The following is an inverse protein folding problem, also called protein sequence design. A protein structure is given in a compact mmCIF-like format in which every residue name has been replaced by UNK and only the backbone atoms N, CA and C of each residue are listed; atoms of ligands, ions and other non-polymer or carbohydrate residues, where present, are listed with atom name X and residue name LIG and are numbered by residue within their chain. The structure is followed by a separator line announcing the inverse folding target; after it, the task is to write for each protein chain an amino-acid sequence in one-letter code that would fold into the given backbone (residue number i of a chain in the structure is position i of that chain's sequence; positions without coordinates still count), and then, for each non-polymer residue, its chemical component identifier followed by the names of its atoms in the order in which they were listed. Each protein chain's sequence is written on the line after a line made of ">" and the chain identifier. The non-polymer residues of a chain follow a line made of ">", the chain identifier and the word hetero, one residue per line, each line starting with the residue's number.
data_IF_152471679692
#
_entry.id   IF_152471679692
#
_cell.length_a   1.000
_cell.length_b   1.000
_cell.length_c   1.000
_cell.angle_alpha   90.00
_cell.angle_beta   90.00
_cell.angle_gamma   90.00
#
_symmetry.space_group_name_H-M   'P 1'
#
loop_
_entity.id
_entity.type
_entity.pdbx_description
1 polymer ?
#
# COMPACT_ATOMS: atom_id res chain seq x y z
N UNK A 1 5.17 2.39 -7.36
CA UNK A 1 4.74 1.86 -6.24
C UNK A 1 3.09 1.64 -6.84
N UNK A 2 2.68 0.52 -6.86
CA UNK A 2 1.73 0.23 -7.41
C UNK A 2 0.18 -0.03 -6.53
N UNK A 3 0.38 1.04 -5.52
CA UNK A 3 -1.04 0.64 -4.41
C UNK A 3 -2.27 0.74 -5.32
N UNK A 4 -1.81 1.56 -6.43
CA UNK A 4 -3.17 1.50 -6.43
C UNK A 4 -3.28 1.50 -8.10
N UNK A 5 -3.37 -0.08 -8.17
CA UNK A 5 -4.02 -0.85 -9.87
C UNK A 5 -5.26 0.28 -10.04
N UNK A 6 -5.38 0.90 -11.20
CA UNK A 6 -6.17 1.95 -12.01
C UNK A 6 -6.75 0.18 -12.13
N UNK A 7 -7.67 0.39 -12.17
CA UNK A 7 -8.77 -1.10 -12.46
C UNK A 7 -8.54 -1.26 -13.93
N UNK A 8 -9.21 -2.14 -14.71
CA UNK A 8 -9.43 -2.01 -16.37
C UNK A 8 -10.99 -1.05 -16.36
N UNK A 9 -11.73 -0.32 -15.35
CA UNK A 9 -12.28 0.18 -15.92
C UNK A 9 -12.24 1.51 -16.60
N UNK A 10 -13.36 1.09 -17.80
CA UNK A 10 -13.60 2.11 -18.76
C UNK A 10 -13.66 3.64 -17.87
N UNK A 11 -12.86 4.49 -18.73
CA UNK A 11 -13.02 5.88 -18.01
C UNK A 11 -14.74 6.65 -18.10
N UNK A 12 -14.79 6.92 -17.00
CA UNK A 12 -16.04 7.54 -16.62
C UNK A 12 -16.24 8.84 -17.66
N UNK A 13 -17.39 9.17 -18.87
CA UNK A 13 -17.40 10.46 -19.03
C UNK A 13 -18.24 10.93 -18.34
N UNK A 14 -17.60 11.26 -16.95
CA UNK A 14 -18.59 12.48 -16.10
C UNK A 14 -19.03 13.66 -16.32
N UNK A 15 -18.71 13.58 -18.03
CA UNK A 15 -19.20 15.41 -18.22
C UNK A 15 -21.02 14.77 -18.92
N UNK A 16 -20.98 13.04 -18.79
CA UNK A 16 -22.33 13.30 -19.04
C UNK A 16 -23.33 12.88 -18.37
N UNK A 17 -22.74 13.36 -16.73
CA UNK A 17 -23.46 13.06 -15.23
C UNK A 17 -24.41 11.63 -15.45
N UNK A 18 -24.11 10.90 -14.25
CA UNK A 18 -25.50 9.85 -13.82
C UNK A 18 -26.37 10.61 -13.20
N UNK A 19 -27.64 10.34 -13.56
CA UNK A 19 -28.89 10.73 -12.99
C UNK A 19 -28.63 10.42 -11.33
N UNK A 20 -29.69 11.15 -10.52
CA UNK A 20 -29.72 10.82 -9.35
C UNK A 20 -30.76 9.23 -8.95
N UNK A 21 -31.36 8.85 -9.91
CA UNK A 21 -32.35 7.30 -10.14
C UNK A 21 -31.42 6.36 -10.16
N UNK A 22 -29.97 6.64 -11.71
CA UNK A 22 -28.71 5.55 -11.52
C UNK A 22 -28.15 6.00 -10.49
N UNK A 23 -27.85 6.42 -9.83
CA UNK A 23 -27.03 6.34 -8.76
C UNK A 23 -27.85 5.63 -7.38
N UNK A 24 -29.26 5.47 -6.89
CA UNK A 24 -30.15 4.94 -6.27
C UNK A 24 -29.89 3.45 -6.77
N UNK A 25 -29.67 3.40 -8.00
CA UNK A 25 -30.17 1.86 -8.77
C UNK A 25 -28.30 1.14 -8.80
N UNK A 26 -27.44 2.05 -8.37
CA UNK A 26 -25.91 1.90 -8.21
C UNK A 26 -25.54 1.26 -6.41
N UNK A 27 -26.26 2.32 -5.95
CA UNK A 27 -25.87 2.06 -4.42
C UNK A 27 -26.50 0.72 -3.95
N UNK A 28 -27.99 0.56 -4.51
CA UNK A 28 -28.68 -0.79 -4.30
C UNK A 28 -28.14 -1.96 -4.41
N UNK A 29 -27.01 -2.03 -6.06
CA UNK A 29 -26.96 -3.17 -6.51
C UNK A 29 -25.32 -3.06 -5.75
N UNK A 30 -24.75 -2.35 -5.35
CA UNK A 30 -23.29 -2.77 -4.41
C UNK A 30 -23.39 -3.29 -3.47
N UNK A 31 -24.37 -2.88 -2.89
CA UNK A 31 -24.77 -3.04 -1.29
C UNK A 31 -25.26 -4.30 -1.21
N UNK A 32 -25.94 -4.95 -2.12
CA UNK A 32 -26.47 -6.17 -2.72
C UNK A 32 -25.89 -7.65 -2.99
N UNK A 33 -25.03 -6.52 -4.22
CA UNK A 33 -23.57 -7.61 -4.47
C UNK A 33 -22.82 -7.52 -3.47
N UNK A 34 -22.01 -6.51 -2.90
CA UNK A 34 -20.86 -7.06 -1.92
C UNK A 34 -21.52 -7.62 -0.69
N UNK A 35 -22.70 -7.76 -0.17
CA UNK A 35 -22.98 -8.90 0.99
C UNK A 35 -23.18 -10.05 0.85
N UNK A 36 -23.41 -10.16 -0.59
CA UNK A 36 -23.98 -11.47 -1.06
C UNK A 36 -22.66 -12.46 -1.55
N UNK A 37 -21.85 -11.56 -2.03
CA UNK A 37 -20.46 -12.33 -2.46
C UNK A 37 -19.51 -12.25 -1.43
N UNK A 38 -19.25 -11.80 -0.49
CA UNK A 38 -18.59 -11.97 0.82
C UNK A 38 -18.53 -13.25 1.12
N UNK A 39 -18.09 -13.93 1.78
CA UNK A 39 -18.42 -15.32 2.04
C UNK A 39 -19.04 -14.93 3.98
N UNK A 40 -18.24 -13.42 4.46
CA UNK A 40 -18.74 -13.01 5.47
C UNK A 40 -18.75 -11.72 5.50
N UNK A 41 -19.63 -11.18 5.17
CA UNK A 41 -19.43 -9.70 4.87
C UNK A 41 -19.59 -8.99 6.27
N UNK A 42 -20.19 -9.14 6.87
CA UNK A 42 -20.44 -9.05 8.96
C UNK A 42 -19.46 -9.20 9.75
N UNK A 43 -18.78 -10.16 9.46
CA UNK A 43 -17.62 -10.60 10.19
C UNK A 43 -16.75 -9.29 11.21
N UNK A 44 -16.60 -8.50 10.75
CA UNK A 44 -16.02 -7.50 11.44
C UNK A 44 -16.70 -6.03 11.79
N UNK A 45 -17.84 -5.98 11.24
CA UNK A 45 -18.94 -4.89 11.68
C UNK A 45 -21.03 -5.38 11.28
N UNK A 46 -21.23 -4.72 12.69
CA UNK A 46 -22.68 -5.49 12.62
C UNK A 46 -23.50 -5.24 11.37
N UNK A 47 -24.34 -6.31 10.66
CA UNK A 47 -24.99 -5.94 9.40
C UNK A 47 -26.03 -4.09 9.36
N UNK A 48 -26.69 -4.03 11.18
CA UNK A 48 -27.53 -2.95 10.84
C UNK A 48 -26.74 -1.59 10.60
N UNK A 49 -25.04 -1.34 11.53
CA UNK A 49 -23.98 -0.29 11.10
C UNK A 49 -23.83 -0.51 9.36
N UNK A 50 -23.57 -1.50 8.66
CA UNK A 50 -23.74 -1.51 7.03
C UNK A 50 -24.91 -0.60 6.51
N UNK A 51 -26.36 -1.49 6.52
CA UNK A 51 -27.65 -0.97 6.42
C UNK A 51 -27.50 0.70 6.74
N UNK A 52 -27.45 1.22 7.89
CA UNK A 52 -27.57 2.21 8.35
C UNK A 52 -26.44 3.42 7.38
N UNK A 53 -24.81 3.16 6.91
CA UNK A 53 -24.61 3.42 6.01
C UNK A 53 -24.86 3.60 4.81
N UNK A 54 -25.51 2.41 4.01
CA UNK A 54 -26.49 2.64 2.78
C UNK A 54 -27.42 3.61 3.13
N UNK A 55 -28.22 3.60 3.53
CA UNK A 55 -29.40 4.48 3.93
C UNK A 55 -29.11 5.76 4.10
N UNK A 56 -28.05 5.57 4.88
CA UNK A 56 -27.39 7.72 4.61
C UNK A 56 -27.03 8.36 3.68
N UNK A 57 -26.11 7.43 3.15
CA UNK A 57 -25.59 7.92 1.52
C UNK A 57 -27.14 7.83 0.80
N UNK A 58 -27.99 6.80 0.30
CA UNK A 58 -28.88 6.90 -0.25
C UNK A 58 -30.00 8.08 -0.32
N UNK A 59 -29.84 8.74 1.50
CA UNK A 59 -30.44 9.64 1.79
C UNK A 59 -29.89 11.06 0.96
N UNK A 60 -29.37 11.08 0.82
CA UNK A 60 -27.89 12.27 0.26
C UNK A 60 -27.68 12.90 -1.01
N UNK A 61 -28.02 11.63 -2.08
CA UNK A 61 -27.43 11.14 -3.58
C UNK A 61 -28.06 12.22 -3.90
N UNK A 62 -29.09 13.10 -4.08
CA UNK A 62 -29.50 14.36 -4.38
C UNK A 62 -28.79 15.29 -4.52
N UNK A 63 -28.19 15.52 -3.27
CA UNK A 63 -27.09 16.60 -3.25
C UNK A 63 -25.98 16.39 -2.97
N UNK A 64 -25.34 15.77 -3.46
CA UNK A 64 -23.67 15.11 -3.56
C UNK A 64 -23.17 14.85 -4.53
N UNK A 65 -22.19 15.25 -5.07
CA UNK A 65 -21.10 15.29 -6.45
C UNK A 65 -20.64 13.64 -6.67
N UNK A 66 -20.22 13.40 -7.79
CA UNK A 66 -19.52 11.98 -8.28
C UNK A 66 -18.37 11.89 -7.16
N UNK A 67 -17.56 12.75 -6.65
CA UNK A 67 -16.31 12.07 -5.75
C UNK A 67 -16.85 11.94 -4.22
N UNK A 68 -17.60 12.60 -3.97
CA UNK A 68 -18.93 12.42 -3.22
C UNK A 68 -19.45 10.91 -2.60
N UNK A 69 -19.99 10.57 -3.79
CA UNK A 69 -20.81 9.38 -3.81
C UNK A 69 -19.91 7.82 -4.01
N UNK A 70 -18.61 8.28 -4.70
CA UNK A 70 -17.41 7.54 -4.86
C UNK A 70 -17.07 7.21 -3.26
N UNK A 71 -16.22 8.06 -2.63
CA UNK A 71 -16.08 7.96 -1.36
C UNK A 71 -17.41 7.92 0.01
N UNK A 72 -18.37 7.76 -0.63
CA UNK A 72 -19.64 7.30 0.60
C UNK A 72 -19.77 5.86 0.31
N UNK A 73 -19.40 5.36 -1.45
CA UNK A 73 -19.39 4.08 -1.78
C UNK A 73 -18.17 3.15 -0.47
N UNK A 74 -16.71 3.85 -0.70
CA UNK A 74 -15.55 3.52 -0.36
C UNK A 74 -15.80 2.96 1.33
N UNK A 75 -16.30 3.69 1.85
CA UNK A 75 -16.73 4.07 3.37
C UNK A 75 -17.52 2.92 3.52
N UNK A 76 -18.55 2.68 3.13
CA UNK A 76 -19.63 1.82 3.16
C UNK A 76 -18.62 0.25 2.89
N UNK A 77 -17.66 0.19 1.69
CA UNK A 77 -16.76 -1.02 1.23
C UNK A 77 -16.19 -1.08 2.70
N UNK A 78 -15.66 -0.08 3.15
CA UNK A 78 -14.32 -0.28 4.74
C UNK A 78 -15.30 -0.93 5.60
N UNK A 79 -16.59 -0.74 5.67
CA UNK A 79 -17.32 -1.64 6.91
C UNK A 79 -16.54 -3.34 6.58
N UNK A 80 -16.62 -3.51 5.52
CA UNK A 80 -16.68 -4.78 5.71
C UNK A 80 -15.29 -5.64 6.60
N UNK A 81 -14.35 -4.65 6.75
CA UNK A 81 -13.22 -4.45 7.55
C UNK A 81 -12.19 -5.16 7.43
N UNK A 82 -11.73 -5.88 6.02
CA UNK A 82 -10.36 -6.61 5.55
C UNK A 82 -9.37 -5.78 4.27
N UNK A 83 -8.51 -6.06 4.35
CA UNK A 83 -7.56 -5.29 3.62
C UNK A 83 -8.39 -5.41 1.87
N UNK A 84 -8.83 -6.59 1.45
CA UNK A 84 -8.89 -6.47 0.12
C UNK A 84 -10.40 -6.12 -0.48
N UNK A 85 -11.09 -5.44 0.39
CA UNK A 85 -12.63 -5.64 0.00
C UNK A 85 -12.77 -3.47 -0.12
N UNK A 86 -13.01 -3.07 -1.55
CA UNK A 86 -12.77 -1.61 -1.33
C UNK A 86 -13.16 -1.50 -2.54
N UNK A 87 -13.91 -0.18 -3.02
CA UNK A 87 -13.59 0.67 -4.28
C UNK A 87 -12.56 0.95 -5.28
N UNK A 88 -12.69 0.20 -6.33
CA UNK A 88 -11.04 0.60 -7.17
C UNK A 88 -11.52 2.25 -7.24
N UNK A 89 -9.82 2.78 -7.82
CA UNK A 89 -9.69 4.20 -7.83
C UNK A 89 -10.44 4.21 -9.58
N UNK A 90 -11.46 4.86 -9.97
CA UNK A 90 -11.33 5.21 -11.47
C UNK A 90 -9.94 5.84 -12.47
N UNK A 91 -9.89 5.67 -13.49
CA UNK A 91 -8.75 6.04 -14.01
C UNK A 91 -8.49 7.61 -14.56
N UNK A 92 -9.54 8.33 -14.50
CA UNK A 92 -9.76 9.58 -13.93
C UNK A 92 -9.53 10.32 -12.53
N UNK A 93 -9.12 9.37 -11.48
CA UNK A 93 -9.08 9.78 -10.20
C UNK A 93 -7.71 11.07 -9.86
N UNK A 94 -7.53 11.87 -11.16
CA UNK A 94 -6.93 13.16 -10.94
C UNK A 94 -5.93 12.80 -10.00
N UNK A 95 -4.88 11.96 -9.78
CA UNK A 95 -3.23 12.14 -8.81
C UNK A 95 -2.70 13.11 -9.29
N UNK A 96 -2.79 13.31 -8.20
CA UNK A 96 -1.39 15.07 -8.06
C UNK A 96 -0.32 14.53 -7.92
N UNK A 97 1.20 15.24 -8.25
CA UNK A 97 2.53 14.66 -8.80
C UNK A 97 2.93 14.98 -7.15
N UNK A 98 2.73 14.33 -6.75
CA UNK A 98 3.48 13.71 -5.48
C UNK A 98 3.49 12.40 -4.51
N UNK A 99 4.21 11.95 -3.93
CA UNK A 99 3.75 11.01 -3.03
C UNK A 99 4.81 11.53 -1.91
N UNK A 100 3.74 10.47 -0.65
CA UNK A 100 4.18 10.91 0.57
C UNK A 100 4.40 9.73 1.77
N UNK A 101 5.50 9.95 1.78
CA UNK A 101 6.38 8.90 3.19
C UNK A 101 6.19 9.51 4.52
N UNK A 102 6.05 8.46 5.65
CA UNK A 102 6.08 8.65 6.44
C UNK A 102 7.56 8.17 7.38
N UNK A 103 7.94 9.43 8.26
CA UNK A 103 8.64 8.76 8.99
C UNK A 103 8.50 9.37 10.67
N UNK A 104 7.91 8.14 11.46
CA UNK A 104 7.43 8.47 12.43
C UNK A 104 5.69 9.13 12.69
N UNK A 105 6.40 10.36 13.15
CA UNK A 105 4.43 10.96 13.03
C UNK A 105 4.59 11.90 11.78
N UNK A 106 5.51 12.44 11.16
CA UNK A 106 5.98 13.78 10.35
C UNK A 106 5.73 12.79 8.84
N UNK A 107 4.43 13.21 7.94
CA UNK A 107 3.76 12.44 6.76
C UNK A 107 5.10 14.04 5.74
N UNK A 108 6.03 13.41 5.01
CA UNK A 108 6.66 14.08 4.10
C UNK A 108 6.70 13.84 2.82
N UNK A 109 6.84 14.67 1.45
CA UNK A 109 6.95 14.63 -0.02
C UNK A 109 7.61 14.05 -0.07
N UNK A 110 7.79 12.72 -0.48
CA UNK A 110 9.04 11.78 -0.70
C UNK A 110 9.36 11.71 -2.95
N UNK A 111 8.22 11.60 -2.89
CA UNK A 111 8.49 12.02 -4.46
C UNK A 111 7.46 12.81 -5.29
N UNK A 112 8.01 13.73 -6.32
CA UNK A 112 7.63 14.82 -7.00
C UNK A 112 7.71 14.63 -8.40
N UNK A 113 6.73 14.78 -9.44
CA UNK A 113 7.02 15.15 -10.85
C UNK A 113 7.81 16.14 -11.38
N UNK A 114 8.44 16.76 -11.98
CA UNK A 114 9.75 17.91 -12.60
C UNK A 114 8.68 19.41 -12.26
N UNK A 115 9.11 20.08 -12.14
CA UNK A 115 8.57 21.52 -11.51
C UNK A 115 8.54 21.25 -10.05
N UNK A 116 8.37 20.25 -9.67
CA UNK A 116 7.94 20.54 -7.95
C UNK A 116 8.85 20.30 -7.10
N UNK A 117 9.90 20.50 -7.31
CA UNK A 117 11.37 19.88 -6.79
C UNK A 117 11.28 20.23 -5.42
N UNK A 118 10.78 21.59 -4.90
CA UNK A 118 11.15 22.40 -4.04
C UNK A 118 10.14 21.87 -3.00
N UNK A 119 9.59 21.08 -3.29
CA UNK A 119 8.55 20.32 -2.13
C UNK A 119 9.26 19.06 -1.75
N UNK A 120 10.45 18.55 -2.48
CA UNK A 120 11.21 17.06 -1.96
C UNK A 120 11.08 17.40 -0.17
N UNK A 121 11.38 16.79 0.48
CA UNK A 121 11.62 16.34 1.91
C UNK A 121 10.83 17.01 2.75
N UNK A 122 10.40 18.16 1.96
CA UNK A 122 9.54 19.01 3.27
C UNK A 122 8.16 18.11 4.40
N UNK A 123 7.83 18.52 4.82
CA UNK A 123 6.40 17.97 6.05
C UNK A 123 5.52 18.70 5.23
N UNK A 124 4.25 18.01 5.30
CA UNK A 124 2.87 18.58 5.18
C UNK A 124 2.77 19.28 6.37
N UNK A 125 1.61 20.23 6.54
CA UNK A 125 1.38 20.77 7.54
C UNK A 125 -0.47 21.41 7.26
N UNK A 126 -0.44 21.43 5.99
CA UNK A 126 -2.18 21.52 6.07
C UNK A 126 -2.17 21.41 4.54
N UNK A 127 -3.91 21.26 3.93
CA UNK A 127 -3.78 20.73 2.61
C UNK A 127 -5.52 21.84 2.62
N UNK A 128 -5.21 22.98 1.62
CA UNK A 128 -5.76 23.81 1.86
C UNK A 128 -5.77 25.02 2.92
N UNK A 129 -7.42 25.01 3.35
CA UNK A 129 -7.41 25.36 4.65
C UNK A 129 -7.89 24.31 6.02
N UNK A 130 -7.24 23.09 5.80
CA UNK A 130 -7.77 21.56 7.17
C UNK A 130 -6.24 21.45 7.53
N UNK A 131 -5.64 21.66 8.41
CA UNK A 131 -4.52 20.98 8.86
C UNK A 131 -4.14 19.36 8.60
N UNK A 132 -3.58 18.92 8.33
CA UNK A 132 -2.85 17.79 7.90
C UNK A 132 -3.66 16.54 8.91
N UNK A 133 -3.78 16.82 10.20
CA UNK A 133 -4.24 16.09 11.49
C UNK A 133 -5.93 15.78 11.21
N UNK A 134 -6.47 17.15 10.83
CA UNK A 134 -7.88 16.78 9.78
C UNK A 134 -8.48 15.80 8.81
N UNK A 135 -7.25 16.48 7.91
CA UNK A 135 -7.45 15.87 6.54
C UNK A 135 -6.81 14.36 6.64
N UNK A 136 -5.92 13.87 7.57
CA UNK A 136 -5.78 12.48 7.69
C UNK A 136 -7.53 12.04 8.61
N UNK A 137 -7.86 12.59 9.07
CA UNK A 137 -9.14 11.93 10.62
C UNK A 137 -9.96 11.64 9.20
N UNK A 138 -10.20 12.54 8.11
CA UNK A 138 -11.19 12.54 7.03
C UNK A 138 -10.73 11.86 5.62
N UNK A 139 -10.00 11.37 5.48
CA UNK A 139 -9.12 10.08 4.83
C UNK A 139 -9.23 8.94 5.77
N UNK A 140 -9.42 8.85 6.71
CA UNK A 140 -9.41 7.25 7.59
C UNK A 140 -10.49 7.12 7.49
N UNK A 141 -11.38 7.79 7.29
CA UNK A 141 -13.12 7.38 7.16
C UNK A 141 -13.75 6.73 5.96
N UNK A 142 -12.55 6.94 5.36
CA UNK A 142 -12.44 6.41 3.55
C UNK A 142 -11.49 5.26 2.99
N UNK A 143 -10.91 4.79 4.09
CA UNK A 143 -9.61 4.02 4.18
C UNK A 143 -10.14 2.78 4.64
N UNK A 144 -10.18 1.60 3.88
CA UNK A 144 -10.23 0.37 4.45
C UNK A 144 -9.61 0.22 5.97
N UNK A 145 -10.55 -0.71 6.65
CA UNK A 145 -10.00 -1.01 8.28
C UNK A 145 -8.98 -1.85 8.09
N UNK A 146 -8.13 -1.01 8.18
CA UNK A 146 -6.74 -1.82 7.87
C UNK A 146 -6.57 -2.92 8.85
N UNK A 147 -5.84 -3.96 8.27
CA UNK A 147 -5.34 -5.18 9.23
C UNK A 147 -4.44 -4.60 10.14
N UNK A 148 -3.45 -3.51 10.42
CA UNK A 148 -2.45 -3.07 11.34
C UNK A 148 -2.87 -1.36 11.03
N UNK A 149 -2.35 -0.94 11.80
CA UNK A 149 -2.02 0.68 12.38
C UNK A 149 -0.80 1.21 10.60
N UNK A 150 -0.16 0.38 10.43
CA UNK A 150 1.51 0.99 9.60
C UNK A 150 0.53 1.00 8.83
N UNK A 151 0.10 0.20 7.76
CA UNK A 151 -1.10 -0.08 6.29
C UNK A 151 -2.08 1.15 6.67
N UNK A 152 -2.72 1.45 7.40
CA UNK A 152 -3.59 2.45 7.37
C UNK A 152 -3.20 3.47 7.34
N UNK A 153 -1.91 4.45 8.36
CA UNK A 153 -1.36 4.96 7.93
C UNK A 153 -1.06 5.58 6.37
N UNK A 154 0.01 4.65 5.59
CA UNK A 154 -0.12 4.06 4.30
C UNK A 154 -0.97 4.71 3.33
N UNK A 155 -1.92 4.02 3.73
CA UNK A 155 -3.22 4.47 2.69
C UNK A 155 -3.87 5.47 2.93
N UNK A 156 -3.98 6.29 4.29
CA UNK A 156 -4.47 7.89 4.67
C UNK A 156 -3.68 8.64 3.60
N UNK A 157 -2.29 8.60 3.87
CA UNK A 157 -1.29 9.60 3.08
C UNK A 157 -1.34 9.21 1.36
N UNK A 158 -1.54 8.13 1.26
CA UNK A 158 -1.68 7.87 -0.66
C UNK A 158 -3.31 8.28 -0.53
N UNK A 159 -4.02 8.35 -0.18
CA UNK A 159 -5.91 9.26 -0.57
C UNK A 159 -5.31 10.94 -0.15
N UNK A 160 -4.29 11.32 0.32
CA UNK A 160 -3.73 12.62 0.56
C UNK A 160 -3.50 12.68 -0.61
N UNK A 161 -3.16 11.99 -1.74
CA UNK A 161 -2.32 12.30 -3.11
C UNK A 161 -3.24 12.25 -4.19
N UNK A 162 -4.88 12.11 -4.17
CA UNK A 162 -5.92 12.19 -5.05
C UNK A 162 -6.76 12.90 -4.82
N UNK A 163 -6.97 13.65 -5.76
CA UNK A 163 -7.31 14.65 -6.05
C UNK A 163 -8.77 14.61 -5.77
N UNK A 164 -9.32 13.24 -6.41
CA UNK A 164 -10.87 13.12 -6.14
C UNK A 164 -11.25 12.40 -4.96
N UNK A 165 -10.47 12.25 -3.96
CA UNK A 165 -10.26 11.89 -2.90
C UNK A 165 -10.44 13.20 -1.99
N UNK A 166 -9.50 14.25 -2.50
CA UNK A 166 -9.41 15.22 -1.56
C UNK A 166 -10.58 16.11 -1.93
N UNK A 167 -11.30 16.08 -3.06
CA UNK A 167 -12.41 16.56 -3.15
C UNK A 167 -13.82 16.23 -2.57
N UNK A 168 -13.92 14.47 -2.67
CA UNK A 168 -14.86 14.18 -1.98
C UNK A 168 -15.20 13.81 -0.90
N UNK A 169 -13.86 14.60 -0.08
CA UNK A 169 -13.52 14.36 1.30
C UNK A 169 -14.00 15.99 2.12
N UNK A 170 -14.42 17.04 0.64
CA UNK A 170 -14.33 18.31 1.05
C UNK A 170 -13.19 18.78 1.79
N UNK A 171 -12.19 17.99 1.09
CA UNK A 171 -10.69 19.32 1.67
C UNK A 171 -10.34 19.76 0.33
N UNK A 172 -10.59 19.71 -0.38
CA UNK A 172 -10.51 20.90 -1.93
C UNK A 172 -11.65 20.98 -2.58
N UNK A 173 -11.60 22.16 -3.19
CA UNK A 173 -12.66 22.86 -4.35
C UNK A 173 -12.53 22.05 -5.36
N UNK A 174 -11.81 21.47 -5.48
CA UNK A 174 -11.78 20.54 -7.09
C UNK A 174 -10.75 19.68 -7.09
N UNK A 175 -11.40 18.82 -7.43
CA UNK A 175 -10.33 17.79 -7.70
C UNK A 175 -8.93 17.91 -8.69
N UNK A 176 -9.05 19.00 -9.39
CA UNK A 176 -8.06 19.18 -10.58
C UNK A 176 -6.67 19.45 -9.72
N UNK A 177 -7.11 20.16 -8.96
CA UNK A 177 -5.66 20.76 -7.85
C UNK A 177 -5.99 20.79 -6.57
N UNK A 178 -4.68 20.63 -5.89
CA UNK A 178 -4.72 21.28 -4.20
C UNK A 178 -3.33 21.75 -3.91
N UNK A 179 -3.72 22.79 -2.62
CA UNK A 179 -2.53 23.80 -2.66
C UNK A 179 -2.02 22.83 -0.78
N UNK A 180 -1.05 22.74 -0.93
CA UNK A 180 -0.33 22.42 0.34
C UNK A 180 0.44 23.74 1.09
N UNK A 181 0.17 23.55 2.40
CA UNK A 181 1.00 24.43 3.07
C UNK A 181 2.29 23.23 3.89
N UNK A 182 3.57 23.80 3.40
CA UNK A 182 4.72 22.85 3.68
C UNK A 182 5.73 23.27 4.48
N UNK A 183 6.43 22.65 5.09
CA UNK A 183 7.40 22.99 6.11
C UNK A 183 8.59 22.15 5.69
N UNK A 184 9.84 23.32 5.32
CA UNK A 184 11.04 22.07 5.37
C UNK A 184 12.13 22.06 6.59
N UNK A 185 13.12 21.32 6.76
CA UNK A 185 14.02 21.02 7.53
C UNK A 185 14.60 22.33 8.88
N UNK A 186 14.04 23.27 8.20
CA UNK A 186 14.63 24.21 9.10
C UNK A 186 13.07 25.47 9.69
N UNK A 187 11.88 24.38 9.20
CA UNK A 187 10.71 24.75 10.34
C UNK A 187 9.80 26.05 9.11
N UNK A 188 10.60 26.29 8.48
CA UNK A 188 9.91 27.49 7.23
C UNK A 188 9.03 27.19 6.21
N UNK A 189 7.93 27.94 6.57
CA UNK A 189 6.97 27.30 5.88
C UNK A 189 6.37 27.91 4.30
N UNK A 190 5.71 27.57 3.33
CA UNK A 190 5.44 28.00 2.33
C UNK A 190 4.44 27.29 1.64
N UNK A 191 3.25 27.76 0.89
CA UNK A 191 2.58 27.12 0.12
C UNK A 191 2.75 26.75 -1.70
N UNK A 192 2.31 25.67 -1.63
CA UNK A 192 2.54 24.88 -3.41
C UNK A 192 1.56 24.40 -4.01
N UNK A 193 1.09 24.68 -5.51
CA UNK A 193 -0.34 24.49 -6.00
C UNK A 193 0.03 23.24 -6.52
N UNK A 194 -0.41 21.84 -6.56
CA UNK A 194 -0.62 21.08 -7.18
C UNK A 194 -1.45 20.74 -8.18
N UNK A 195 -0.84 20.84 -9.44
CA UNK A 195 -1.84 20.26 -10.39
C UNK A 195 -2.11 18.75 -10.59
N UNK A 196 -3.25 18.28 -10.69
CA UNK A 196 -3.26 16.54 -11.11
C UNK A 196 -2.69 16.63 -12.27
N UNK A 197 -2.36 15.31 -12.54
CA UNK A 197 -1.98 14.45 -13.75
C UNK A 197 -2.95 14.05 -14.68
N UNK A 198 -2.74 14.35 -16.03
CA UNK A 198 -3.71 13.87 -17.15
C UNK A 198 -3.87 12.54 -16.81
N UNK A 199 -5.06 12.27 -17.10
CA UNK A 199 -5.27 10.73 -16.88
C UNK A 199 -4.19 9.51 -17.81
N UNK A 200 -3.34 8.63 -17.44
CA UNK A 200 -2.42 7.77 -17.98
C UNK A 200 -1.06 9.04 -18.40
N UNK A 201 -1.35 10.15 -17.93
CA UNK A 201 0.07 10.27 -17.85
C UNK A 201 1.09 10.16 -17.41
N UNK A 202 2.01 9.73 -17.80
CA UNK A 202 3.49 8.99 -17.18
C UNK A 202 4.59 10.16 -16.98
N UNK A 203 4.77 10.00 -15.68
CA UNK A 203 5.52 11.57 -15.37
C UNK A 203 7.24 10.75 -14.82
N UNK A 204 8.24 11.49 -15.11
CA UNK A 204 9.54 10.92 -14.24
C UNK A 204 10.13 11.37 -13.13
N UNK A 205 9.44 10.40 -12.03
CA UNK A 205 9.29 10.71 -10.61
C UNK A 205 11.14 11.18 -10.10
N UNK A 206 11.22 12.14 -8.94
CA UNK A 206 12.13 12.94 -8.56
C UNK A 206 12.18 12.43 -7.02
N UNK A 207 13.07 12.12 -6.31
CA UNK A 207 12.80 11.74 -5.16
C UNK A 207 13.68 12.18 -4.42
N UNK A 208 13.42 12.32 -2.76
CA UNK A 208 13.82 13.22 -1.78
C UNK A 208 15.30 12.64 -1.67
N UNK A 209 15.25 11.23 -1.85
CA UNK A 209 16.50 10.79 -1.08
C UNK A 209 17.10 10.50 -2.15
N UNK A 210 18.99 10.98 -2.28
CA UNK A 210 19.78 10.59 -2.64
C UNK A 210 21.39 10.35 -2.02
N UNK A 211 21.60 9.14 -2.91
CA UNK A 211 21.04 8.15 -3.58
C UNK A 211 19.77 7.72 -3.59
N UNK A 212 19.45 6.77 -4.36
CA UNK A 212 18.38 5.84 -3.40
C UNK A 212 18.69 4.62 -2.59
N UNK A 213 17.78 4.56 -1.67
CA UNK A 213 18.10 3.00 -1.36
C UNK A 213 17.92 2.01 -1.57
N UNK A 214 18.41 0.83 -2.15
CA UNK A 214 18.21 -0.44 -2.57
C UNK A 214 17.27 -0.75 -2.77
N UNK A 215 16.17 -0.27 -1.42
CA UNK A 215 14.77 -1.04 -1.53
C UNK A 215 14.02 -0.25 -2.35
N UNK A 216 14.07 1.42 -2.79
CA UNK A 216 13.81 2.21 -3.80
C UNK A 216 14.27 2.13 -5.04
N UNK A 217 15.28 1.71 -5.40
CA UNK A 217 16.19 1.54 -6.82
C UNK A 217 14.80 0.77 -8.12
N UNK A 218 14.94 1.40 -8.98
CA UNK A 218 14.14 0.57 -10.48
C UNK A 218 14.43 -0.41 -10.62
N UNK A 219 13.18 -1.85 -10.71
CA UNK A 219 13.67 -3.30 -10.39
C UNK A 219 13.08 -3.35 -12.25
N UNK A 220 13.86 -4.23 -12.75
CA UNK A 220 12.84 -5.26 -13.98
C UNK A 220 12.76 -6.37 -13.39
N UNK A 221 11.69 -6.31 -13.52
CA UNK A 221 10.66 -7.91 -13.26
C UNK A 221 10.08 -7.93 -12.03
N UNK A 222 10.25 -9.02 -11.15
CA UNK A 222 9.66 -9.16 -9.99
C UNK A 222 10.76 -9.48 -9.19
N UNK A 223 11.48 -9.55 -9.11
CA UNK A 223 13.11 -9.61 -8.16
C UNK A 223 13.99 -9.70 -9.03
N UNK A 224 15.32 -8.77 -8.01
CA UNK A 224 16.67 -8.95 -8.33
C UNK A 224 17.24 -9.03 -6.94
N UNK A 225 18.89 -9.53 -7.85
CA UNK A 225 19.37 -9.85 -6.64
C UNK A 225 20.68 -9.09 -6.27
N UNK A 226 21.34 -8.40 -5.45
CA UNK A 226 23.06 -7.75 -5.66
C UNK A 226 23.78 -8.23 -4.42
N UNK A 227 24.46 -8.87 -4.91
CA UNK A 227 25.81 -8.99 -4.01
C UNK A 227 26.76 -7.78 -3.45
N UNK A 228 26.47 -7.64 -1.88
CA UNK A 228 27.23 -6.60 -1.26
C UNK A 228 28.80 -7.22 -0.62
N UNK A 229 29.76 -7.04 -1.90
CA UNK A 229 30.75 -7.64 -1.42
C UNK A 229 31.31 -7.26 -0.08
N UNK A 230 31.55 -6.01 0.53
CA UNK A 230 32.05 -5.63 1.59
C UNK A 230 31.58 -6.33 3.39
N UNK A 231 30.35 -6.78 3.15
CA UNK A 231 29.15 -7.21 3.86
C UNK A 231 29.03 -8.58 3.77
N UNK A 232 29.70 -9.52 2.50
CA UNK A 232 29.82 -10.80 2.23
C UNK A 232 28.33 -11.60 2.19
N UNK A 233 27.54 -10.78 1.57
CA UNK A 233 25.96 -10.43 1.58
C UNK A 233 25.46 -10.78 0.54
N UNK A 234 24.20 -11.45 0.32
CA UNK A 234 23.53 -11.09 -0.46
C UNK A 234 21.94 -10.83 -0.55
N UNK A 235 21.39 -9.39 -1.35
CA UNK A 235 20.13 -8.71 -0.91
C UNK A 235 19.66 -8.95 -2.46
N UNK A 236 18.76 -9.36 -1.72
CA UNK A 236 17.47 -9.73 -3.28
C UNK A 236 15.87 -8.50 -2.73
N UNK A 237 15.71 -7.97 -3.28
CA UNK A 237 14.71 -7.36 -3.72
C UNK A 237 13.60 -7.99 -4.47
N UNK A 238 12.29 -8.04 -3.35
CA UNK A 238 11.18 -8.89 -4.40
C UNK A 238 9.87 -7.94 -4.40
N UNK A 239 9.47 -7.49 -5.75
CA UNK A 239 8.29 -6.55 -5.67
C UNK A 239 7.27 -7.44 -5.82
N UNK A 240 7.14 -8.45 -5.87
CA UNK A 240 6.06 -9.05 -5.79
C UNK A 240 6.30 -10.36 -6.09
N UNK A 241 4.88 -11.34 -5.69
CA UNK A 241 5.00 -12.84 -5.45
C UNK A 241 4.25 -13.45 -7.25
N UNK A 242 4.78 -12.56 -8.28
CA UNK A 242 4.49 -13.72 -9.98
C UNK A 242 5.95 -13.58 -10.21
N UNK A 243 6.10 -14.77 -11.16
CA UNK A 243 7.11 -15.11 -12.22
C UNK A 243 8.47 -15.00 -11.25
N UNK A 244 8.47 -15.95 -10.37
CA UNK A 244 9.56 -15.86 -9.20
C UNK A 244 10.64 -17.13 -9.71
N UNK A 245 10.40 -17.99 -10.60
CA UNK A 245 10.61 -18.86 -11.34
C UNK A 245 12.19 -18.62 -11.37
N UNK A 246 12.28 -17.61 -12.39
CA UNK A 246 13.72 -17.26 -13.25
C UNK A 246 14.94 -16.50 -11.72
N UNK A 247 14.12 -15.66 -11.34
CA UNK A 247 14.94 -14.99 -10.62
C UNK A 247 15.17 -15.73 -9.23
N UNK A 248 14.09 -16.82 -8.82
CA UNK A 248 14.80 -17.57 -7.54
C UNK A 248 16.30 -18.51 -8.29
N UNK A 249 15.60 -19.31 -8.90
CA UNK A 249 17.07 -19.61 -9.97
C UNK A 249 18.18 -18.86 -10.27
N UNK A 250 18.42 -17.58 -10.42
CA UNK A 250 19.49 -16.08 -10.20
C UNK A 250 19.99 -16.18 -9.02
N UNK A 251 18.87 -16.26 -7.81
CA UNK A 251 19.50 -16.32 -6.27
C UNK A 251 20.62 -17.58 -6.02
N UNK A 252 19.59 -18.74 -6.17
CA UNK A 252 20.49 -19.70 -6.38
C UNK A 252 21.58 -19.86 -6.28
N UNK A 253 21.80 -19.90 -7.68
CA UNK A 253 22.93 -19.78 -8.25
C UNK A 253 24.13 -18.86 -7.48
N UNK A 254 23.76 -17.65 -7.22
CA UNK A 254 24.56 -16.54 -6.48
C UNK A 254 24.72 -16.97 -5.21
N UNK A 255 23.85 -17.69 -4.27
CA UNK A 255 24.23 -17.93 -3.01
C UNK A 255 25.42 -19.38 -3.36
N UNK A 256 25.53 -20.20 -4.14
CA UNK A 256 26.33 -21.60 -5.02
C UNK A 256 27.84 -20.97 -5.17
N UNK A 257 27.53 -19.56 -5.64
CA UNK A 257 28.91 -19.22 -6.30
C UNK A 257 29.59 -18.49 -5.58
N UNK A 258 29.42 -17.19 -5.13
CA UNK A 258 29.48 -16.32 -3.80
C UNK A 258 29.72 -16.53 -2.52
N UNK A 259 28.87 -17.98 -2.13
CA UNK A 259 28.71 -18.48 -0.56
C UNK A 259 28.37 -17.38 0.51
N UNK A 260 27.73 -16.49 -0.18
CA UNK A 260 27.56 -15.17 1.16
C UNK A 260 27.00 -16.01 2.75
N UNK A 261 27.34 -14.92 3.51
CA UNK A 261 26.90 -15.16 4.85
C UNK A 261 26.13 -14.89 5.48
N UNK A 262 25.33 -13.98 4.71
CA UNK A 262 23.98 -13.29 4.92
C UNK A 262 23.26 -13.61 3.58
N UNK A 263 22.02 -14.32 3.74
CA UNK A 263 20.94 -13.79 2.39
C UNK A 263 19.86 -12.85 2.82
N UNK A 264 19.56 -11.79 2.25
CA UNK A 264 17.92 -10.74 2.71
C UNK A 264 17.12 -10.78 1.79
N UNK A 265 16.62 -11.39 1.99
CA UNK A 265 14.59 -11.32 1.11
C UNK A 265 14.04 -9.83 1.60
N UNK A 266 14.04 -8.90 0.69
CA UNK A 266 13.21 -7.67 1.22
C UNK A 266 11.74 -7.74 0.23
N UNK A 267 11.02 -7.76 1.15
CA UNK A 267 9.42 -7.70 1.24
C UNK A 267 8.83 -6.73 1.68
N UNK A 268 9.49 -5.64 2.00
CA UNK A 268 8.74 -4.16 2.10
C UNK A 268 8.43 -3.85 1.46
N UNK A 269 8.27 -3.70 -0.44
CA UNK A 269 7.57 -3.34 -1.01
C UNK A 269 6.94 -4.00 -1.80
N UNK A 270 6.42 -5.36 -1.37
CA UNK A 270 5.86 -6.23 -2.04
C UNK A 270 4.36 -6.35 -1.82
N UNK A 271 3.54 -5.97 -2.70
CA UNK A 271 2.03 -6.13 -2.57
C UNK A 271 1.54 -7.59 -2.91
N UNK A 272 1.95 -7.98 -2.91
CA UNK A 272 1.80 -9.93 -2.96
C UNK A 272 1.81 -10.36 -4.36
N UNK A 273 0.74 -11.59 -4.56
CA UNK A 273 0.65 -11.94 -5.73
C UNK A 273 0.27 -13.54 -5.53
N UNK A 274 0.88 -14.51 -6.01
CA UNK A 274 0.70 -16.14 -5.80
C UNK A 274 1.68 -16.31 -4.76
N UNK A 275 1.09 -17.03 -3.44
CA UNK A 275 1.64 -17.12 -2.52
C UNK A 275 1.91 -18.48 -2.51
N UNK A 276 1.58 -19.67 -3.51
CA UNK A 276 1.96 -20.85 -3.75
C UNK A 276 3.57 -20.64 -4.56
N UNK A 277 3.73 -19.64 -5.36
CA UNK A 277 4.69 -19.24 -6.25
C UNK A 277 5.84 -18.89 -5.21
N UNK A 278 5.55 -18.10 -4.51
CA UNK A 278 6.75 -17.98 -3.35
C UNK A 278 6.89 -18.77 -2.10
N UNK A 279 6.11 -19.63 -1.68
CA UNK A 279 6.41 -21.51 -0.97
C UNK A 279 7.41 -21.80 -1.49
N UNK A 280 7.18 -22.05 -3.40
CA UNK A 280 8.07 -23.13 -3.58
C UNK A 280 9.19 -22.07 -4.27
N UNK A 281 9.57 -20.72 -5.04
CA UNK A 281 10.29 -20.58 -5.41
C UNK A 281 11.43 -19.68 -4.30
N UNK A 282 10.76 -19.26 -3.18
CA UNK A 282 11.33 -18.32 -1.94
C UNK A 282 11.63 -18.97 -0.97
N UNK A 283 10.43 -19.65 -0.32
CA UNK A 283 10.67 -20.55 0.92
C UNK A 283 11.29 -21.65 1.03
N UNK A 284 11.07 -22.48 0.79
CA UNK A 284 11.18 -23.88 0.24
C UNK A 284 12.41 -24.00 -0.09
N UNK A 285 13.25 -23.28 -1.10
CA UNK A 285 14.87 -23.48 -1.46
C UNK A 285 15.85 -23.29 0.01
N UNK A 286 14.91 -22.00 0.33
CA UNK A 286 16.09 -21.29 1.34
C UNK A 286 15.76 -21.94 2.25
N UNK A 287 14.53 -22.64 2.72
CA UNK A 287 14.64 -23.73 4.12
C UNK A 287 15.39 -24.73 4.02
N UNK A 288 15.42 -25.31 2.51
CA UNK A 288 16.27 -26.76 2.69
C UNK A 288 17.87 -26.61 2.54
N UNK A 289 18.11 -25.16 2.29
CA UNK A 289 19.43 -24.99 2.35
C UNK A 289 20.32 -24.73 3.37
N UNK A 290 21.14 -25.68 3.84
CA UNK A 290 21.44 -25.71 4.99
C UNK A 290 22.65 -24.50 5.99
N UNK A 291 23.43 -24.17 4.34
CA UNK A 291 24.20 -23.00 4.39
C UNK A 291 23.83 -21.86 5.02
N UNK A 292 21.98 -21.50 4.56
CA UNK A 292 21.97 -20.09 4.87
C UNK A 292 20.70 -20.35 6.01
N UNK A 293 20.50 -21.60 5.97
CA UNK A 293 18.84 -21.46 6.83
C UNK A 293 19.47 -21.69 8.56
N UNK A 294 20.05 -21.09 8.85
CA UNK A 294 20.70 -20.54 10.03
C UNK A 294 20.23 -19.51 11.08
N UNK A 295 19.98 -19.38 12.40
CA UNK A 295 20.59 -18.17 12.95
C UNK A 295 21.26 -17.37 12.74
N UNK A 296 20.79 -16.14 12.15
CA UNK A 296 21.85 -15.26 11.55
C UNK A 296 22.52 -15.28 9.87
N UNK A 297 22.02 -15.53 9.47
CA UNK A 297 22.08 -15.64 8.21
C UNK A 297 21.47 -15.52 7.33
N UNK A 298 19.89 -15.96 7.83
CA UNK A 298 18.78 -15.51 6.60
C UNK A 298 17.86 -14.37 7.00
N UNK A 299 17.29 -13.01 6.80
CA UNK A 299 17.15 -11.88 7.18
C UNK A 299 15.82 -11.98 6.24
N UNK A 300 14.64 -11.39 6.86
CA UNK A 300 13.54 -11.24 5.81
C UNK A 300 13.33 -10.21 6.35
N UNK A 301 13.25 -9.03 5.26
CA UNK A 301 12.90 -7.48 6.02
C UNK A 301 11.44 -7.24 5.36
N UNK A 302 10.72 -6.83 5.96
CA UNK A 302 9.08 -6.99 6.32
C UNK A 302 8.80 -5.11 6.71
N UNK A 303 7.57 -5.10 6.10
CA UNK A 303 6.68 -3.44 6.99
C UNK A 303 5.77 -3.64 6.47
N UNK A 304 5.15 -2.09 6.35
CA UNK A 304 3.58 -2.08 6.59
C UNK A 304 3.15 -2.65 4.61
N UNK A 305 4.00 -2.18 3.86
CA UNK A 305 3.17 -2.52 2.62
C UNK A 305 3.54 -4.03 1.98
N UNK A 306 4.30 -4.81 2.80
CA UNK A 306 4.24 -6.73 2.54
C UNK A 306 3.13 -6.68 3.11
N UNK A 307 2.35 -7.30 2.05
CA UNK A 307 0.77 -7.43 1.93
C UNK A 307 0.32 -9.06 1.22
N UNK A 308 -0.39 -9.28 1.61
CA UNK A 308 -1.25 -10.46 0.49
C UNK A 308 -0.12 -11.39 0.51
N UNK A 309 0.31 -12.48 -0.63
CA UNK A 309 0.83 -13.34 -0.54
C UNK A 309 2.43 -13.23 -0.13
N UNK A 310 2.96 -11.61 -0.02
CA UNK A 310 4.16 -11.43 0.56
C UNK A 310 3.52 -11.74 1.98
N UNK A 311 2.55 -11.47 2.96
CA UNK A 311 2.68 -11.60 4.19
C UNK A 311 2.41 -13.31 4.76
N UNK A 312 1.69 -13.82 3.46
CA UNK A 312 1.69 -15.18 4.17
C UNK A 312 3.11 -15.90 3.84
N UNK A 313 3.96 -15.28 2.73
CA UNK A 313 5.31 -16.06 2.62
C UNK A 313 5.86 -15.74 3.74
N UNK A 314 5.59 -14.34 3.96
CA UNK A 314 6.35 -14.02 5.60
C UNK A 314 6.18 -15.16 6.84
N UNK A 315 5.23 -15.91 7.20
CA UNK A 315 4.48 -16.27 7.95
C UNK A 315 4.95 -17.66 7.61
N UNK A 316 5.15 -17.72 6.53
CA UNK A 316 5.94 -18.93 6.51
C UNK A 316 7.21 -19.08 6.78
N UNK A 317 8.41 -18.33 5.99
CA UNK A 317 9.57 -17.47 6.60
C UNK A 317 9.20 -18.11 7.90
N UNK A 318 8.65 -17.29 8.84
CA UNK A 318 8.83 -17.46 10.49
C UNK A 318 8.48 -18.99 11.08
N UNK A 319 7.98 -19.75 10.68
CA UNK A 319 7.40 -21.01 10.49
C UNK A 319 8.49 -22.12 10.29
N UNK A 320 9.25 -22.04 9.11
CA UNK A 320 9.54 -23.55 8.31
C UNK A 320 11.30 -22.61 7.82
N UNK A 321 11.90 -21.66 8.61
CA UNK A 321 13.22 -21.36 8.39
C UNK A 321 13.51 -20.51 9.86
N UNK A 322 14.94 -20.70 10.33
CA UNK A 322 15.40 -20.12 10.93
C UNK A 322 15.82 -18.07 10.93
N UNK A 323 15.13 -17.46 9.95
CA UNK A 323 15.37 -16.30 9.57
C UNK A 323 14.77 -15.25 10.76
N UNK A 324 15.73 -14.10 10.85
CA UNK A 324 14.86 -13.38 11.12
C UNK A 324 14.51 -12.10 10.78
N UNK A 325 13.25 -11.93 11.12
CA UNK A 325 12.60 -11.17 10.45
C UNK A 325 13.12 -9.47 11.09
N UNK A 326 13.02 -8.43 10.35
CA UNK A 326 13.27 -7.21 10.61
C UNK A 326 12.92 -6.25 9.77
N UNK A 327 12.32 -4.49 10.71
CA UNK A 327 12.08 -3.69 9.91
C UNK A 327 10.36 -3.11 10.89
N UNK A 328 9.79 -3.25 10.04
CA UNK A 328 7.67 -3.00 10.72
C UNK A 328 7.24 -3.78 10.53
N UNK A 329 5.82 -4.32 11.38
CA UNK A 329 5.09 -4.62 11.53
C UNK A 329 4.48 -4.76 9.98
N UNK A 330 4.23 -6.04 9.65
CA UNK A 330 3.94 -6.71 8.21
C UNK A 330 2.00 -5.61 8.13
N UNK A 331 1.43 -5.04 7.83
CA UNK A 331 0.29 -4.43 7.23
C UNK A 331 -0.61 -5.12 7.12
N UNK A 332 -0.50 -6.52 6.89
CA UNK A 332 -1.95 -7.02 6.71
C UNK A 332 -1.41 -8.51 7.85
N UNK A 333 -3.04 -8.55 8.48
CA UNK A 333 -2.96 -10.23 9.37
C UNK A 333 -2.94 -10.99 8.69
N UNK A 334 -2.08 -11.77 9.40
CA UNK A 334 -2.08 -13.12 9.18
C UNK A 334 -3.80 -14.52 9.27
N UNK A 335 -4.49 -13.67 9.56
CA UNK A 335 -5.65 -14.81 10.26
C UNK A 335 -6.50 -13.41 9.71
N UNK A 336 -6.89 -13.73 8.06
CA UNK A 336 -7.59 -12.40 7.12
C UNK A 336 -8.71 -12.82 6.41
N UNK A 337 -9.66 -12.61 5.62
CA UNK A 337 -10.16 -12.91 4.45
C UNK A 337 -9.04 -12.34 3.11
N UNK A 338 -9.26 -12.72 2.33
CA UNK A 338 -8.09 -12.65 1.05
C UNK A 338 -9.06 -13.19 -0.41
N UNK A 339 -7.95 -13.28 -1.34
CA UNK A 339 -8.17 -13.88 -2.88
C UNK A 339 -9.80 -12.62 -3.28
N UNK A 340 -8.88 -11.74 -3.47
CA UNK A 340 -10.38 -10.69 -4.53
C UNK A 340 -10.51 -10.76 -5.48
N UNK A 341 -11.88 -10.99 -5.32
CA UNK A 341 -12.74 -10.99 -7.17
C UNK A 341 -13.08 -9.60 -7.29
N UNK A 342 -13.77 -9.29 -8.54
CA UNK A 342 -14.28 -8.22 -8.52
C UNK A 342 -16.12 -8.17 -9.42
N UNK A 343 -16.88 -7.07 -8.96
CA UNK A 343 -18.14 -6.83 -9.73
C UNK A 343 -17.63 -5.33 -10.24
N UNK A 344 -18.64 -5.26 -11.28
CA UNK A 344 -18.82 -3.39 -11.42
C UNK A 344 -20.23 -3.39 -11.56
N UNK A 345 -20.25 -1.93 -11.00
CA UNK A 345 -21.55 -1.36 -10.76
C UNK A 345 -22.28 -0.99 -12.04
N UNK A 346 -22.92 -1.18 -12.20
CA UNK A 346 -23.79 -1.03 -13.85
C UNK A 346 -23.84 0.71 -14.67
N UNK A 347 -24.06 1.53 -13.99
CA UNK A 347 -24.49 2.81 -14.11
C UNK A 347 -23.21 3.74 -13.95
N UNK A 348 -22.10 3.78 -13.14
CA UNK A 348 -21.12 4.44 -12.53
C UNK A 348 -19.96 3.68 -13.28
N UNK A 349 -20.15 2.58 -13.72
CA UNK A 349 -18.94 1.68 -13.67
C UNK A 349 -18.17 0.99 -13.06
N UNK A 350 -18.22 1.67 -11.76
CA UNK A 350 -17.09 1.31 -10.81
C UNK A 350 -16.68 0.34 -10.34
N UNK A 351 -15.67 -0.33 -10.32
CA UNK A 351 -15.44 -1.72 -9.77
C UNK A 351 -15.10 -1.80 -8.00
N UNK A 352 -15.53 -2.92 -7.66
CA UNK A 352 -15.62 -2.98 -6.48
C UNK A 352 -14.37 -4.48 -6.25
N UNK A 353 -14.06 -4.66 -5.31
CA UNK A 353 -13.21 -5.45 -4.81
C UNK A 353 -13.72 -6.32 -3.72
N UNK A 354 -14.14 -7.38 -3.67
CA UNK A 354 -14.58 -8.55 -2.76
C UNK A 354 -13.44 -9.39 -2.49
N UNK A 355 -13.13 -9.58 -0.87
CA UNK A 355 -12.51 -11.23 -0.33
C UNK A 355 -13.61 -12.36 -0.95
N UNK A 356 -12.36 -13.53 -0.99
CA UNK A 356 -13.49 -14.76 -1.33
C UNK A 356 -13.29 -16.10 -0.54
N UNK A 357 -12.20 -15.32 0.07
CA UNK A 357 -11.62 -16.90 0.99
C UNK A 357 -10.84 -15.95 2.57
N UNK A 358 -11.46 -16.71 3.90
CA UNK A 358 -10.15 -17.02 4.86
C UNK A 358 -9.44 -17.66 4.86
N UNK A 359 -8.29 -17.47 5.33
CA UNK A 359 -6.92 -17.63 5.63
C UNK A 359 -6.27 -17.61 6.82
N UNK A 360 -5.80 -18.82 7.57
CA UNK A 360 -5.18 -18.85 8.60
C UNK A 360 -3.22 -19.12 8.40
N UNK A 361 -2.67 -18.50 8.62
CA UNK A 361 -1.14 -18.28 8.36
C UNK A 361 -0.48 -17.98 9.70
N UNK A 362 -1.27 -17.71 11.25
CA UNK A 362 -0.70 -17.47 12.31
C UNK A 362 -1.29 -18.13 13.28
N UNK A 363 -0.68 -19.09 14.69
CA UNK A 363 -1.23 -19.50 15.52
C UNK A 363 -1.29 -18.69 16.80
N UNK A 364 -2.29 -18.35 17.46
CA UNK A 364 -2.11 -17.27 19.01
C UNK A 364 -3.45 -16.37 18.94
N UNK A 365 -2.97 -15.19 20.15
CA UNK A 365 -3.94 -14.52 20.03
C UNK A 365 -3.56 -13.26 19.06
N UNK A 366 -2.44 -12.72 18.31
CA UNK A 366 -1.95 -11.54 17.96
C UNK A 366 -2.21 -12.16 16.66
N UNK A 367 -2.78 -11.49 16.23
CA UNK A 367 -2.91 -11.54 14.55
C UNK A 367 -2.24 -10.65 13.78
N UNK A 368 -0.91 -10.06 14.22
CA UNK A 368 -0.14 -9.49 13.53
C UNK A 368 1.41 -10.42 13.42
N UNK A 369 2.11 -10.07 12.14
CA UNK A 369 3.56 -10.46 11.81
C UNK A 369 4.26 -9.39 12.20
N UNK A 370 4.79 -9.28 13.61
CA UNK A 370 5.78 -7.86 14.28
C UNK A 370 7.19 -8.52 13.62
N UNK A 371 8.13 -7.72 13.40
CA UNK A 371 9.70 -8.29 12.98
C UNK A 371 9.90 -8.94 14.67
N UNK A 372 11.20 -9.64 14.37
CA UNK A 372 12.56 -10.14 15.46
C UNK A 372 13.12 -9.07 15.98
N UNK A 373 13.19 -8.13 14.82
CA UNK A 373 14.13 -6.72 15.08
C UNK A 373 13.45 -5.33 14.86
N UNK A 374 12.64 -4.84 15.21
CA UNK A 374 11.91 -3.59 15.00
C UNK A 374 12.70 -2.38 14.52
N UNK A 375 13.18 -2.22 13.55
CA UNK A 375 13.75 -0.90 12.59
C UNK A 375 12.72 -0.01 11.78
N UNK A 376 12.53 1.40 12.56
CA UNK A 376 11.79 2.56 12.25
C UNK A 376 12.58 3.13 11.18
N UNK A 377 12.51 3.41 9.77
CA UNK A 377 13.19 4.23 8.86
C UNK A 377 13.09 5.63 9.72
N UNK A 378 14.53 6.40 9.61
CA UNK A 378 14.54 7.55 10.17
C UNK A 378 14.65 8.84 8.72
N UNK A 379 14.40 9.89 8.71
CA UNK A 379 14.18 10.58 7.72
C UNK A 379 15.75 11.25 7.13
N UNK A 380 16.26 11.69 8.33
CA UNK A 380 18.02 11.74 8.33
C UNK A 380 18.55 10.64 7.20
N UNK A 381 18.82 9.12 7.47
CA UNK A 381 19.31 8.11 7.09
C UNK A 381 18.76 8.00 5.52
N UNK A 382 16.98 8.22 5.16
CA UNK A 382 16.62 7.90 4.00
C UNK A 382 16.96 8.65 3.20
N UNK A 383 17.39 10.43 3.39
CA UNK A 383 17.33 11.07 2.52
C UNK A 383 18.92 11.22 2.23
N UNK A 384 19.67 10.89 2.90
CA UNK A 384 21.11 10.46 2.59
C UNK A 384 21.17 9.14 2.09
N UNK A 385 20.11 8.23 1.34
CA UNK A 385 20.41 7.21 0.54
C UNK A 385 20.63 6.07 1.50
N UNK A 386 20.44 6.26 3.03
CA UNK A 386 20.73 5.08 3.53
C UNK A 386 19.39 4.23 4.36
N UNK A 387 19.28 3.02 4.68
CA UNK A 387 18.55 1.90 5.32
C UNK A 387 18.39 1.68 5.73
N UNK A 388 17.97 2.20 6.82
CA UNK A 388 18.54 1.54 8.53
C UNK A 388 18.19 0.68 8.85
N UNK A 389 17.45 -0.42 8.24
CA UNK A 389 17.10 -1.91 8.64
C UNK A 389 17.89 -2.86 7.81
N UNK A 390 18.47 -2.77 6.09
CA UNK A 390 19.51 -3.10 6.09
C UNK A 390 21.00 -3.20 6.40
N UNK A 391 21.47 -2.03 7.00
CA UNK A 391 22.59 -1.35 7.74
C UNK A 391 22.72 -2.74 9.30
N UNK A 392 21.73 -2.34 9.91
CA UNK A 392 21.23 -3.44 11.46
C UNK A 392 21.82 -4.41 10.69
N UNK A 393 21.22 -5.36 9.91
CA UNK A 393 21.83 -6.55 9.21
C UNK A 393 22.79 -6.51 8.95
N UNK A 394 23.54 -5.91 8.57
CA UNK A 394 25.13 -5.76 7.49
C UNK A 394 25.87 -6.10 9.12
N UNK A 395 25.84 -5.31 9.33
CA UNK A 395 26.62 -5.09 10.63
C UNK A 395 26.32 -6.09 12.23
N UNK A 396 25.33 -7.13 11.91
CA UNK A 396 25.25 -8.32 12.64
C UNK A 396 26.38 -9.57 11.95
N UNK A 397 26.96 -10.25 12.86
CA UNK A 397 28.31 -10.94 13.22
C UNK A 397 27.88 -12.35 12.57
#
# INVERSE_FOLDING_TARGET
>A
MELHRVGNAVPLDRQAGLTTAQWHEDLTFFATQLTSLHPDAFANTPKAKFDAAVAELDGKLDHLNPDEIYVGLDRIANLIGDGHTYVDFPPDSANLPLDIMRFGADSRIDMVAPGYERALGTRIVAIQDTPLASARELAATATPVAETTGLRDRRIDAHLTIGMMLHGLGVTPSRDSARYLLADDDGKQFTMDFKALAPGERTKWIHAASPLPLAEQPLDGSAACTYLRPANTLYCNVRTILQLEKPSQQMLELIHLEHPAKVVIDLRQNGGGDYNLGLQYLVRPLAEDKSINRKGHLFILIGPDSFSAAMSNAAQFRTMTRATLVGEPIGERPNTYQEPREFTIPNSRLVVRYSTRFYRFATGPENIIAPDKQVVPSWTDYKAGRDDALEWILEQK
#
